data_IF_449379408957
#
_entry.id   IF_449379408957
#
_cell.length_a   1.000
_cell.length_b   1.000
_cell.length_c   1.000
_cell.angle_alpha   90.00
_cell.angle_beta   90.00
_cell.angle_gamma   90.00
#
_symmetry.space_group_name_H-M   'P 1'
#
loop_
_entity.id
_entity.type
_entity.pdbx_description
1 polymer ?
#
# COMPACT_ATOMS: atom_id res chain seq x y z
N UNK A 1 -26.82 -38.51 5.16
CA UNK A 1 -25.42 -38.17 4.23
C UNK A 1 -24.37 -37.74 5.24
N UNK A 2 -23.23 -38.60 4.79
CA UNK A 2 -21.71 -38.77 5.18
C UNK A 2 -20.82 -37.70 4.13
N UNK A 3 -20.69 -36.49 4.56
CA UNK A 3 -19.86 -35.53 3.89
C UNK A 3 -18.54 -35.76 4.55
N UNK A 4 -17.89 -37.02 3.69
CA UNK A 4 -16.00 -37.16 3.88
C UNK A 4 -15.72 -35.56 3.63
N UNK A 5 -15.44 -34.73 4.70
CA UNK A 5 -15.00 -33.65 4.16
C UNK A 5 -13.45 -34.04 4.50
N UNK A 6 -12.47 -33.77 3.67
CA UNK A 6 -11.20 -34.13 4.48
C UNK A 6 -10.63 -32.85 4.54
N UNK A 7 -10.54 -32.94 5.91
CA UNK A 7 -10.20 -32.02 6.50
C UNK A 7 -8.43 -31.93 6.35
N UNK A 8 -8.37 -31.06 4.88
CA UNK A 8 -7.00 -30.19 4.41
C UNK A 8 -6.72 -29.24 4.99
N UNK A 9 -5.97 -29.62 6.02
CA UNK A 9 -5.41 -28.69 7.34
C UNK A 9 -5.11 -26.94 6.26
N UNK A 10 -5.73 -26.09 6.26
CA UNK A 10 -6.01 -24.74 5.62
C UNK A 10 -5.13 -24.49 6.72
N UNK A 11 -3.44 -24.62 6.48
CA UNK A 11 -2.12 -24.31 7.50
C UNK A 11 -2.10 -22.49 6.89
N UNK A 12 -2.55 -21.58 7.80
CA UNK A 12 -2.52 -20.15 7.79
C UNK A 12 -1.40 -19.89 7.58
N UNK A 13 -1.07 -19.01 6.27
CA UNK A 13 0.24 -18.90 6.02
C UNK A 13 0.50 -17.31 6.43
N UNK A 14 1.60 -16.66 6.95
CA UNK A 14 1.34 -14.72 7.54
C UNK A 14 1.91 -14.27 5.91
N UNK A 15 1.18 -13.52 5.29
CA UNK A 15 1.33 -13.10 4.06
C UNK A 15 2.83 -12.19 3.96
N UNK A 16 3.19 -12.14 2.55
CA UNK A 16 4.77 -11.64 2.30
C UNK A 16 4.97 -10.78 2.98
N UNK A 17 6.58 -10.06 2.97
CA UNK A 17 6.74 -8.90 3.29
C UNK A 17 5.83 -7.71 2.46
N UNK A 18 5.93 -7.92 0.96
CA UNK A 18 5.38 -7.02 -0.06
C UNK A 18 4.06 -6.63 0.52
N UNK A 19 3.41 -7.80 0.82
CA UNK A 19 1.74 -7.57 1.23
C UNK A 19 1.31 -7.12 2.40
N UNK A 20 2.31 -7.28 3.92
CA UNK A 20 2.23 -6.74 4.79
C UNK A 20 2.39 -5.00 4.20
N UNK A 21 3.32 -4.76 3.89
CA UNK A 21 3.86 -3.09 3.25
C UNK A 21 2.32 -2.35 2.58
N UNK A 22 1.46 -3.28 1.48
CA UNK A 22 -0.22 -3.12 1.01
C UNK A 22 -0.66 -2.85 2.17
N UNK A 23 -1.05 -4.03 2.94
CA UNK A 23 -1.85 -3.84 4.18
C UNK A 23 -1.65 -3.03 5.18
N UNK A 24 -0.23 -2.70 5.40
CA UNK A 24 -0.07 -1.19 5.89
C UNK A 24 -0.99 -0.02 5.39
N UNK A 25 -0.42 0.17 4.23
CA UNK A 25 -0.80 1.02 3.48
C UNK A 25 -2.01 1.70 3.39
N UNK A 26 -2.81 0.33 3.16
CA UNK A 26 -4.21 0.53 3.33
C UNK A 26 -5.18 0.99 4.48
N UNK A 27 -3.99 0.15 5.80
CA UNK A 27 -4.42 0.80 7.24
C UNK A 27 -5.01 2.05 7.37
N UNK A 28 -3.05 2.34 7.00
CA UNK A 28 -3.01 4.10 7.32
C UNK A 28 -3.73 5.05 6.66
N UNK A 29 -4.40 4.60 5.23
CA UNK A 29 -5.16 5.35 4.55
C UNK A 29 -6.20 5.34 5.22
N UNK A 30 -7.17 4.20 5.47
CA UNK A 30 -8.21 4.13 6.31
C UNK A 30 -8.36 4.51 7.69
N UNK A 31 -7.19 4.78 8.18
CA UNK A 31 -7.16 5.44 9.66
C UNK A 31 -7.18 7.07 9.40
N UNK A 32 -6.87 7.83 8.31
CA UNK A 32 -6.92 9.23 8.08
C UNK A 32 -8.12 9.19 7.66
N UNK A 33 -8.95 8.54 6.76
CA UNK A 33 -10.32 8.35 6.58
C UNK A 33 -10.96 8.84 7.72
N UNK A 34 -10.85 7.91 8.52
CA UNK A 34 -11.89 7.79 9.78
C UNK A 34 -11.53 8.93 10.56
N UNK A 35 -10.68 9.17 10.73
CA UNK A 35 -10.31 10.65 11.24
C UNK A 35 -11.13 11.62 11.01
N UNK A 36 -10.69 11.94 9.39
CA UNK A 36 -11.46 12.92 8.66
C UNK A 36 -13.11 13.27 8.75
N UNK A 37 -13.65 11.85 8.73
CA UNK A 37 -15.10 11.63 8.54
C UNK A 37 -15.14 11.79 10.03
N UNK A 38 -15.03 11.94 11.28
CA UNK A 38 -14.92 12.04 12.86
C UNK A 38 -15.04 13.74 12.28
N UNK A 39 -14.16 14.70 12.39
CA UNK A 39 -14.23 15.56 12.43
C UNK A 39 -15.38 16.45 11.56
N UNK A 40 -15.69 16.19 10.39
CA UNK A 40 -17.11 16.27 9.50
C UNK A 40 -18.01 15.81 10.06
N UNK A 41 -18.66 15.11 10.76
CA UNK A 41 -19.73 14.35 11.77
C UNK A 41 -19.87 15.39 12.85
N UNK A 42 -18.84 15.81 13.67
CA UNK A 42 -18.89 16.85 14.42
C UNK A 42 -19.06 18.01 14.35
N UNK A 43 -18.88 18.42 12.61
CA UNK A 43 -19.04 19.96 12.29
C UNK A 43 -20.72 20.15 11.99
N UNK A 44 -21.30 18.96 12.15
CA UNK A 44 -22.80 18.32 12.14
C UNK A 44 -22.93 18.03 10.53
N UNK A 45 -21.77 17.38 9.79
CA UNK A 45 -22.59 16.60 8.60
C UNK A 45 -23.14 14.91 8.93
N UNK A 46 -24.16 14.90 8.36
CA UNK A 46 -24.45 13.41 7.99
C UNK A 46 -24.27 12.76 7.55
N UNK A 47 -23.66 11.00 8.23
CA UNK A 47 -23.20 9.95 7.60
C UNK A 47 -24.81 9.32 6.50
N UNK A 48 -24.58 8.86 5.38
CA UNK A 48 -25.33 8.13 4.36
C UNK A 48 -25.20 6.60 4.70
N UNK A 49 -26.41 5.61 4.22
CA UNK A 49 -25.78 4.43 3.90
C UNK A 49 -25.57 4.30 2.26
N UNK A 50 -24.57 5.46 1.29
CA UNK A 50 -24.52 4.97 0.54
C UNK A 50 -23.02 5.52 0.30
N UNK A 51 -22.26 4.75 -0.31
CA UNK A 51 -21.09 4.46 -0.58
C UNK A 51 -20.37 5.02 -2.15
N UNK A 52 -19.24 6.00 -2.00
CA UNK A 52 -18.73 6.91 -3.24
C UNK A 52 -18.41 5.63 -4.29
N UNK A 53 -18.77 6.22 -5.46
CA UNK A 53 -18.54 4.99 -6.71
C UNK A 53 -17.28 4.97 -6.82
N UNK A 54 -16.57 6.26 -6.58
CA UNK A 54 -14.99 6.15 -7.14
C UNK A 54 -14.09 5.03 -5.90
N UNK A 55 -14.29 5.43 -4.72
CA UNK A 55 -13.15 4.36 -4.06
C UNK A 55 -13.55 3.98 -2.70
N UNK A 56 -14.97 3.65 -3.04
CA UNK A 56 -15.97 2.79 -2.30
C UNK A 56 -16.39 3.62 -0.38
N UNK A 57 -15.78 4.18 -0.44
CA UNK A 57 -16.13 5.22 1.22
C UNK A 57 -17.28 5.93 1.04
N UNK A 58 -18.29 5.63 2.57
CA UNK A 58 -19.31 5.98 3.03
C UNK A 58 -19.47 7.68 2.92
N UNK A 59 -20.38 8.02 2.09
CA UNK A 59 -20.55 9.72 1.67
C UNK A 59 -21.08 10.35 3.05
N UNK A 60 -20.97 11.58 3.03
CA UNK A 60 -21.36 12.42 4.36
C UNK A 60 -22.36 13.45 3.31
N UNK A 61 -23.08 14.04 4.13
CA UNK A 61 -24.43 14.79 3.55
C UNK A 61 -24.20 16.16 4.35
N UNK A 62 -23.67 17.06 4.22
CA UNK A 62 -23.64 18.70 4.56
C UNK A 62 -25.31 19.05 4.78
N UNK A 63 -24.87 20.16 5.42
CA UNK A 63 -26.14 21.02 6.02
C UNK A 63 -27.26 21.15 4.73
N UNK A 64 -26.40 21.47 3.58
CA UNK A 64 -27.24 21.93 2.43
C UNK A 64 -27.68 20.60 1.44
N UNK A 65 -27.84 19.40 1.95
CA UNK A 65 -27.65 18.64 1.67
C UNK A 65 -27.04 17.85 0.07
N UNK A 66 -25.70 18.42 0.11
CA UNK A 66 -25.40 18.09 -1.26
C UNK A 66 -24.14 17.00 -0.47
N UNK A 67 -24.01 15.66 -0.86
CA UNK A 67 -23.18 14.87 -0.68
C UNK A 67 -21.84 14.87 -0.86
N UNK A 68 -20.83 13.78 -0.36
CA UNK A 68 -19.69 14.70 -0.18
C UNK A 68 -18.98 13.48 0.42
N UNK A 69 -17.49 13.11 -0.41
CA UNK A 69 -16.83 11.73 -0.27
C UNK A 69 -15.32 12.56 0.24
N UNK A 70 -15.36 12.06 1.76
CA UNK A 70 -13.99 13.08 2.60
C UNK A 70 -13.10 11.88 2.05
N UNK A 71 -12.87 10.64 1.44
CA UNK A 71 -11.69 10.72 1.30
C UNK A 71 -11.24 10.89 -0.59
N UNK A 72 -12.19 10.71 -1.24
CA UNK A 72 -11.46 11.97 -2.79
C UNK A 72 -11.60 13.65 -2.63
N UNK A 73 -12.34 14.36 -1.78
CA UNK A 73 -12.25 15.33 -1.74
C UNK A 73 -10.35 16.08 -1.09
N UNK A 74 -10.21 15.02 0.57
CA UNK A 74 -9.42 15.63 1.14
C UNK A 74 -7.65 14.44 0.99
N UNK A 75 -8.10 13.51 0.62
CA UNK A 75 -7.12 12.65 0.58
C UNK A 75 -6.41 12.42 -0.82
N UNK A 76 -6.99 11.76 -1.97
CA UNK A 76 -6.38 11.64 -3.30
C UNK A 76 -5.83 12.57 -4.37
N UNK A 77 -5.94 14.35 -3.72
CA UNK A 77 -5.48 15.01 -4.02
C UNK A 77 -3.58 14.87 -4.09
N UNK A 78 -3.40 14.37 -3.43
CA UNK A 78 -1.90 13.64 -3.17
C UNK A 78 -1.30 12.77 -4.01
N UNK A 79 -2.10 11.56 -4.46
CA UNK A 79 -1.61 10.28 -5.39
C UNK A 79 -1.71 10.98 -6.72
N UNK A 80 -2.66 11.71 -7.45
CA UNK A 80 -2.64 12.96 -8.71
C UNK A 80 -1.76 13.33 -9.08
N UNK A 81 -0.79 13.54 -7.99
CA UNK A 81 0.53 14.20 -8.79
C UNK A 81 1.65 13.47 -9.08
N UNK A 82 1.86 12.42 -8.40
CA UNK A 82 2.45 11.14 -9.09
C UNK A 82 2.20 10.39 -10.05
N UNK A 83 1.26 10.54 -10.61
CA UNK A 83 0.82 9.17 -11.32
C UNK A 83 1.21 9.63 -13.01
N UNK A 84 2.00 9.01 -13.49
CA UNK A 84 2.75 9.28 -14.78
C UNK A 84 1.37 9.39 -16.37
N UNK A 85 0.17 8.33 -16.02
CA UNK A 85 -0.65 8.38 -16.60
C UNK A 85 -1.51 9.48 -16.59
N UNK A 86 -1.86 10.20 -15.62
CA UNK A 86 -2.87 11.76 -15.30
C UNK A 86 -1.52 12.95 -15.85
N UNK A 87 -0.59 13.18 -15.18
CA UNK A 87 0.60 13.73 -14.85
C UNK A 87 1.93 13.75 -16.02
N UNK A 88 2.15 14.65 -16.75
CA UNK A 88 3.37 14.80 -17.74
C UNK A 88 4.37 14.87 -17.57
N UNK A 89 4.69 15.40 -16.25
CA UNK A 89 5.88 15.53 -15.41
C UNK A 89 6.56 14.19 -14.67
N UNK A 90 5.27 13.39 -14.17
CA UNK A 90 5.37 12.57 -13.65
C UNK A 90 6.11 11.14 -14.53
N UNK A 91 5.48 11.38 -15.65
CA UNK A 91 5.84 10.13 -16.95
C UNK A 91 7.30 10.91 -17.16
N UNK A 92 7.81 11.82 -17.67
CA UNK A 92 9.06 12.26 -18.01
C UNK A 92 9.95 11.90 -16.77
N UNK A 93 9.90 11.96 -15.35
CA UNK A 93 10.74 11.54 -14.47
C UNK A 93 10.59 10.02 -14.34
N UNK A 94 9.48 9.34 -14.25
CA UNK A 94 9.63 7.75 -14.66
C UNK A 94 10.31 7.30 -15.89
N UNK A 95 10.71 7.99 -16.91
CA UNK A 95 11.24 7.70 -18.31
C UNK A 95 12.27 7.46 -17.55
N UNK A 96 12.89 8.77 -17.37
CA UNK A 96 14.13 9.04 -16.86
C UNK A 96 14.93 8.47 -16.30
N UNK A 97 14.31 8.20 -14.86
CA UNK A 97 14.46 7.11 -14.02
C UNK A 97 14.81 5.68 -14.48
N UNK A 98 13.95 5.39 -15.33
CA UNK A 98 14.33 3.82 -16.25
C UNK A 98 15.92 3.83 -17.32
N UNK A 99 15.82 5.01 -17.96
CA UNK A 99 17.27 4.93 -18.53
C UNK A 99 17.91 5.37 -17.65
N UNK A 100 18.53 5.88 -16.70
CA UNK A 100 19.24 6.01 -15.88
C UNK A 100 19.81 4.78 -15.44
N UNK A 101 18.72 3.90 -14.99
CA UNK A 101 18.76 2.41 -14.92
C UNK A 101 19.75 1.39 -15.78
N UNK A 102 18.98 1.68 -17.27
CA UNK A 102 19.49 0.95 -17.92
C UNK A 102 21.41 1.26 -17.92
N UNK A 103 21.69 2.71 -17.48
CA UNK A 103 23.33 2.84 -18.07
C UNK A 103 24.17 2.40 -16.87
N UNK A 104 23.46 1.81 -15.96
CA UNK A 104 24.29 1.22 -14.64
C UNK A 104 24.26 -0.58 -15.01
N UNK A 105 25.80 -0.73 -15.32
CA UNK A 105 25.85 -2.26 -15.74
C UNK A 105 25.18 -2.88 -14.36
N UNK A 106 24.52 -3.90 -13.95
CA UNK A 106 24.29 -4.57 -12.83
C UNK A 106 25.89 -4.91 -11.97
N UNK A 107 26.08 -3.95 -10.94
CA UNK A 107 27.12 -4.51 -10.09
C UNK A 107 26.62 -5.75 -9.70
N UNK A 108 27.10 -6.52 -9.93
CA UNK A 108 27.04 -8.11 -9.43
C UNK A 108 26.82 -8.15 -7.89
N UNK A 109 26.35 -8.64 -6.98
CA UNK A 109 26.94 -8.97 -5.44
C UNK A 109 27.89 -9.79 -5.38
N UNK A 110 29.01 -8.94 -5.35
CA UNK A 110 29.65 -9.77 -4.87
C UNK A 110 30.18 -10.13 -3.19
N UNK A 111 29.48 -11.68 -3.36
CA UNK A 111 30.02 -12.54 -2.20
C UNK A 111 31.07 -12.46 -2.04
N UNK A 112 31.56 -11.90 -1.19
CA UNK A 112 33.00 -12.17 -0.47
C UNK A 112 33.10 -13.38 -0.06
N UNK A 113 33.99 -14.02 -1.19
CA UNK A 113 34.20 -15.25 -1.05
C UNK A 113 35.57 -15.23 -0.82
N UNK A 114 36.29 -15.70 0.47
CA UNK A 114 37.95 -15.61 0.57
C UNK A 114 38.67 -15.35 1.40
N UNK A 115 39.85 -15.57 2.17
CA UNK A 115 40.26 -17.28 1.84
C UNK A 115 40.41 -18.15 3.13
N UNK A 116 40.64 -19.42 2.91
CA UNK A 116 41.25 -20.79 3.47
C UNK A 116 42.40 -19.85 4.40
N UNK A 117 42.31 -19.80 5.74
CA UNK A 117 44.00 -20.42 6.43
C UNK A 117 43.62 -21.81 7.48
N UNK A 118 43.77 -22.69 6.56
CA UNK A 118 44.21 -24.35 7.50
C UNK A 118 45.13 -24.07 8.54
N UNK A 119 45.43 -24.93 9.48
CA UNK A 119 45.92 -24.84 10.68
C UNK A 119 46.33 -24.10 11.13
N UNK A 120 45.85 -24.59 13.02
CA UNK A 120 46.45 -26.15 13.74
C UNK A 120 45.24 -26.78 14.53
N UNK A 121 45.66 -27.98 14.98
CA UNK A 121 44.94 -28.91 15.82
C UNK A 121 45.66 -28.46 17.23
N UNK A 122 44.77 -28.87 18.34
CA UNK A 122 45.69 -29.30 19.59
C UNK A 122 44.84 -29.10 21.17
N UNK A 123 44.38 -30.09 21.31
CA UNK A 123 43.71 -30.14 22.75
C UNK A 123 44.53 -29.43 24.07
N UNK A 124 43.40 -28.86 24.91
CA UNK A 124 43.09 -29.61 25.53
C UNK A 124 41.55 -29.01 26.73
#
# INVERSE_FOLDING_TARGET
>A
MALNGDDEDFEWEPPTEAEMKVVQARRERQDKISKLMGDYLLKGYKMLGDCCEVCGTVLLQDRQQKNYCVSCQELDSDIDKDNPALNPQAALSQVRERQLAALIPAASPELNGGPTTSQEWIHL
#
